data_IF_997644533987
#
_entry.id   IF_997644533987
#
_cell.length_a   1.000
_cell.length_b   1.000
_cell.length_c   1.000
_cell.angle_alpha   90.00
_cell.angle_beta   90.00
_cell.angle_gamma   90.00
#
_symmetry.space_group_name_H-M   'P 1'
#
loop_
_entity.id
_entity.type
_entity.pdbx_description
1 polymer ?
#
# COMPACT_ATOMS: atom_id res chain seq x y z
N UNK A 1 47.03 -56.83 -4.11
CA UNK A 1 46.64 -56.30 -2.81
C UNK A 1 46.08 -54.67 -3.92
N UNK A 2 44.56 -54.52 -3.60
CA UNK A 2 43.79 -53.46 -4.40
C UNK A 2 42.27 -52.87 -2.97
N UNK A 3 42.81 -51.95 -2.97
CA UNK A 3 41.37 -51.42 -1.64
C UNK A 3 40.19 -50.94 -2.78
N UNK A 4 39.19 -51.21 -2.13
CA UNK A 4 37.80 -51.25 -3.12
C UNK A 4 37.84 -49.94 -2.29
N UNK A 5 37.07 -48.86 -3.64
CA UNK A 5 36.29 -47.65 -3.46
C UNK A 5 35.07 -48.48 -2.88
N UNK A 6 34.57 -47.83 -2.38
CA UNK A 6 32.96 -47.69 -1.46
C UNK A 6 32.32 -46.32 -1.42
N UNK A 7 31.83 -45.54 -2.65
CA UNK A 7 31.35 -44.53 -2.53
C UNK A 7 30.13 -44.44 -1.60
N UNK A 8 30.40 -43.58 -0.72
CA UNK A 8 29.16 -42.80 0.43
C UNK A 8 28.77 -41.56 -0.07
N UNK A 9 27.66 -41.46 -1.21
CA UNK A 9 27.21 -40.32 -1.25
C UNK A 9 26.87 -40.07 0.23
N UNK A 10 27.57 -38.44 0.31
CA UNK A 10 27.21 -37.73 1.85
C UNK A 10 26.26 -37.26 1.06
N UNK A 11 25.06 -37.33 1.91
CA UNK A 11 23.32 -36.81 1.54
C UNK A 11 23.96 -35.43 2.00
N UNK A 12 23.78 -34.30 0.93
CA UNK A 12 23.47 -32.66 1.79
C UNK A 12 22.83 -32.49 2.04
N UNK A 13 22.93 -31.89 3.30
CA UNK A 13 22.31 -31.47 4.51
C UNK A 13 21.25 -30.37 3.59
N UNK A 14 20.16 -30.38 4.27
CA UNK A 14 18.86 -29.72 4.04
C UNK A 14 19.34 -27.84 4.04
N UNK A 15 19.86 -27.31 2.80
CA UNK A 15 20.30 -26.13 3.04
C UNK A 15 19.03 -24.78 3.78
N UNK A 16 19.46 -24.94 4.64
CA UNK A 16 18.65 -24.11 5.75
C UNK A 16 18.73 -22.35 4.74
N UNK A 17 17.41 -21.75 4.93
CA UNK A 17 16.97 -21.24 4.35
C UNK A 17 17.40 -19.69 3.93
N UNK A 18 17.74 -19.10 3.27
CA UNK A 18 18.77 -17.98 3.28
C UNK A 18 18.08 -17.11 4.29
N UNK A 19 17.92 -16.21 5.16
CA UNK A 19 17.39 -15.31 5.61
C UNK A 19 18.28 -14.06 5.00
N UNK A 20 18.79 -13.60 4.95
CA UNK A 20 18.77 -12.09 4.15
C UNK A 20 18.48 -11.26 2.81
N UNK A 21 17.22 -11.48 2.92
CA UNK A 21 15.84 -10.17 1.79
C UNK A 21 15.36 -10.13 2.20
N UNK A 22 15.30 -9.34 3.59
CA UNK A 22 14.13 -9.25 4.46
C UNK A 22 13.75 -7.58 3.63
N UNK A 23 12.25 -7.58 3.71
CA UNK A 23 11.78 -6.08 2.71
C UNK A 23 12.15 -5.16 3.51
N UNK A 24 12.34 -4.04 2.32
CA UNK A 24 12.93 -3.00 3.26
C UNK A 24 11.85 -2.30 4.20
N UNK A 25 10.46 -2.51 4.26
CA UNK A 25 9.62 -2.07 5.23
C UNK A 25 10.42 -2.33 6.74
N UNK A 26 10.66 -3.76 6.68
CA UNK A 26 11.32 -4.37 8.16
C UNK A 26 12.67 -3.02 8.94
N UNK A 27 12.82 -1.99 8.25
CA UNK A 27 13.43 -1.21 8.87
C UNK A 27 12.72 0.11 9.47
N UNK A 28 11.19 0.38 9.29
CA UNK A 28 10.75 1.10 9.56
C UNK A 28 11.06 2.41 9.87
N UNK A 29 11.84 2.49 8.05
CA UNK A 29 12.62 3.55 7.79
C UNK A 29 12.39 4.56 6.35
N UNK A 30 11.75 5.19 5.89
CA UNK A 30 11.65 5.62 4.47
C UNK A 30 13.32 6.33 3.83
N UNK A 31 13.75 6.91 4.82
CA UNK A 31 14.70 8.07 4.51
C UNK A 31 16.17 7.40 4.81
N UNK A 32 17.27 7.73 4.38
CA UNK A 32 18.38 7.52 4.65
C UNK A 32 19.40 8.41 5.66
N UNK A 33 20.25 8.04 6.28
CA UNK A 33 21.04 8.61 7.43
C UNK A 33 21.48 7.78 8.91
N UNK A 34 22.09 8.02 9.64
CA UNK A 34 22.69 7.32 10.89
C UNK A 34 21.40 7.04 11.72
N UNK A 35 21.74 5.84 12.39
CA UNK A 35 21.10 4.58 12.75
C UNK A 35 20.84 5.65 13.95
N UNK A 36 18.71 5.85 13.20
CA UNK A 36 18.05 6.54 13.88
C UNK A 36 17.24 5.44 14.18
N UNK A 37 16.37 5.89 15.34
CA UNK A 37 15.22 5.33 15.68
C UNK A 37 13.87 4.79 14.81
N UNK A 38 13.39 3.85 14.55
CA UNK A 38 12.73 3.31 13.78
C UNK A 38 10.90 4.68 13.80
N UNK A 39 10.56 5.28 12.83
CA UNK A 39 9.49 6.09 13.26
C UNK A 39 7.87 5.75 12.53
N UNK A 40 7.04 6.53 13.08
CA UNK A 40 5.52 6.17 11.96
C UNK A 40 6.17 6.82 11.12
N UNK A 41 5.72 5.60 9.17
CA UNK A 41 6.26 5.87 8.03
C UNK A 41 5.04 6.04 7.69
N UNK A 42 3.72 5.79 7.96
CA UNK A 42 2.51 6.31 7.08
C UNK A 42 1.29 6.79 8.48
N UNK A 43 0.88 7.96 8.54
CA UNK A 43 0.17 8.71 9.50
C UNK A 43 -1.12 8.25 8.99
N UNK A 44 -1.41 7.91 7.77
CA UNK A 44 -2.58 7.77 6.89
C UNK A 44 -2.61 6.41 6.09
N UNK A 45 -3.69 5.36 5.59
CA UNK A 45 -3.74 4.91 4.86
C UNK A 45 -3.95 5.21 2.91
N UNK A 46 -4.03 5.24 2.33
CA UNK A 46 -4.36 5.84 0.83
C UNK A 46 -4.71 4.12 0.90
N UNK A 47 -5.67 3.88 0.59
CA UNK A 47 -6.51 2.06 0.23
C UNK A 47 -7.49 2.50 0.51
N UNK A 48 -8.60 2.24 -0.70
CA UNK A 48 -9.83 2.57 -0.79
C UNK A 48 -10.39 1.15 -0.54
N UNK A 49 -10.98 1.09 1.00
CA UNK A 49 -11.70 -0.30 1.32
C UNK A 49 -12.63 -0.51 0.54
N UNK A 50 -13.57 0.33 -0.10
CA UNK A 50 -14.56 0.10 -1.11
C UNK A 50 -14.49 -0.81 -1.94
N UNK A 51 -13.00 -1.46 -2.32
CA UNK A 51 -12.66 -2.29 -3.15
C UNK A 51 -12.85 -3.96 -2.56
N UNK A 52 -12.08 -3.77 -1.15
CA UNK A 52 -12.40 -4.89 -0.12
C UNK A 52 -14.00 -5.19 0.14
N UNK A 53 -14.56 -4.33 0.72
CA UNK A 53 -15.99 -4.46 0.89
C UNK A 53 -16.56 -4.98 -0.02
N UNK A 54 -16.59 -4.59 -1.58
CA UNK A 54 -16.99 -5.18 -2.79
C UNK A 54 -16.90 -6.57 -3.14
N UNK A 55 -15.28 -6.90 -2.90
CA UNK A 55 -14.67 -8.06 -2.97
C UNK A 55 -14.95 -9.04 -1.94
N UNK A 56 -14.85 -8.86 -1.05
CA UNK A 56 -15.00 -10.05 0.08
C UNK A 56 -16.31 -10.83 0.41
N UNK A 57 -16.01 -11.99 0.80
CA UNK A 57 -17.59 -12.59 1.59
C UNK A 57 -18.51 -11.91 2.41
N UNK A 58 -19.84 -12.37 2.45
CA UNK A 58 -20.05 -11.41 3.73
C UNK A 58 -19.46 -11.33 5.06
N UNK A 59 -19.73 -10.56 5.68
CA UNK A 59 -20.01 -9.63 7.34
C UNK A 59 -19.35 -10.96 8.53
N UNK A 60 -18.37 -11.09 9.35
CA UNK A 60 -18.21 -12.37 9.86
C UNK A 60 -17.27 -13.55 9.33
N UNK A 61 -16.44 -13.61 7.96
CA UNK A 61 -15.45 -13.94 7.56
C UNK A 61 -14.08 -13.30 7.95
N UNK A 62 -13.37 -13.87 8.27
CA UNK A 62 -11.91 -14.01 9.03
C UNK A 62 -11.03 -13.25 7.73
N UNK A 63 -10.45 -12.07 8.44
CA UNK A 63 -9.75 -11.18 7.22
C UNK A 63 -8.00 -10.82 7.81
N UNK A 64 -7.35 -11.34 7.03
CA UNK A 64 -6.28 -10.85 7.25
C UNK A 64 -5.66 -9.81 6.20
N UNK A 65 -4.95 -8.51 7.03
CA UNK A 65 -4.50 -6.98 6.41
C UNK A 65 -3.68 -6.64 6.86
N UNK A 66 -2.57 -5.84 6.51
CA UNK A 66 -1.48 -5.10 6.55
C UNK A 66 -1.62 -4.12 7.96
N UNK A 67 -1.51 -4.03 8.88
CA UNK A 67 -1.65 -2.84 9.64
C UNK A 67 -1.69 -1.83 9.78
N UNK A 68 -0.33 -1.15 9.47
CA UNK A 68 0.10 0.03 8.71
C UNK A 68 -0.50 1.15 9.67
N UNK A 69 -1.64 2.33 9.54
CA UNK A 69 -1.91 3.42 9.88
C UNK A 69 -3.34 2.90 10.35
N UNK A 70 -3.69 1.80 10.24
CA UNK A 70 -4.90 0.91 10.83
C UNK A 70 -6.20 1.51 10.55
N UNK A 71 -6.28 2.42 8.83
CA UNK A 71 -7.45 2.84 8.77
C UNK A 71 -8.19 1.53 7.93
N UNK A 72 -7.48 0.53 6.95
CA UNK A 72 -8.09 -0.19 6.55
C UNK A 72 -8.35 -1.43 7.60
N UNK A 73 -7.77 -2.05 8.43
CA UNK A 73 -8.58 -3.14 9.11
C UNK A 73 -9.56 -2.19 10.08
N UNK A 74 -9.75 -0.85 10.96
CA UNK A 74 -10.45 0.03 11.05
C UNK A 74 -11.92 -0.22 9.93
N UNK A 75 -11.71 -0.06 8.75
CA UNK A 75 -13.37 -0.24 8.17
C UNK A 75 -13.61 -2.11 7.44
N UNK A 76 -12.66 -2.45 7.68
CA UNK A 76 -12.86 -4.05 7.60
C UNK A 76 -13.65 -4.31 9.00
N UNK A 77 -12.90 -3.53 10.03
CA UNK A 77 -13.94 -4.47 11.03
C UNK A 77 -15.22 -4.08 11.39
N UNK A 78 -15.93 -2.11 11.14
CA UNK A 78 -16.86 -1.67 11.07
C UNK A 78 -17.96 -2.18 10.47
N UNK A 79 -17.14 -2.85 9.10
CA UNK A 79 -18.28 -3.52 8.15
C UNK A 79 -18.79 -4.93 8.88
N UNK A 80 -17.89 -5.53 10.08
CA UNK A 80 -18.05 -6.58 10.22
C UNK A 80 -17.42 -7.82 10.22
N UNK A 81 -15.95 -7.61 10.24
CA UNK A 81 -15.52 -8.50 9.79
C UNK A 81 -14.82 -9.10 10.48
N UNK A 82 -13.80 -10.40 11.40
CA UNK A 82 -12.99 -10.60 11.53
C UNK A 82 -11.77 -10.53 11.59
N UNK A 83 -11.30 -8.97 12.17
CA UNK A 83 -9.81 -8.74 11.45
C UNK A 83 -8.59 -8.91 12.31
N UNK A 84 -7.70 -9.75 11.37
CA UNK A 84 -5.97 -9.65 11.53
C UNK A 84 -5.50 -8.68 11.19
N UNK A 85 -4.70 -7.91 11.60
CA UNK A 85 -3.73 -6.81 11.05
C UNK A 85 -2.65 -7.36 11.69
N UNK A 86 -1.44 -7.60 10.37
CA UNK A 86 -0.11 -7.83 10.76
C UNK A 86 0.64 -7.14 10.44
N UNK A 87 1.95 -6.17 11.02
CA UNK A 87 2.86 -5.51 10.74
C UNK A 87 3.81 -5.76 11.52
N UNK A 88 5.39 -6.17 9.89
CA UNK A 88 6.94 -6.14 10.95
C UNK A 88 7.24 -5.37 11.68
N UNK A 89 6.86 -3.72 11.38
CA UNK A 89 7.72 -2.34 12.19
C UNK A 89 6.67 -2.40 13.13
N UNK A 90 7.37 -2.44 14.31
CA UNK A 90 6.85 -2.42 15.95
C UNK A 90 6.53 -0.85 16.19
N UNK A 91 6.95 -0.09 15.47
CA UNK A 91 6.60 1.31 15.29
C UNK A 91 5.16 1.39 15.22
N UNK A 92 5.01 1.20 13.65
CA UNK A 92 3.67 1.21 12.77
C UNK A 92 2.45 0.56 13.53
N UNK A 93 2.92 -0.56 13.75
CA UNK A 93 2.22 -1.52 14.75
C UNK A 93 1.67 -0.89 16.21
N UNK A 94 2.63 -0.25 17.13
CA UNK A 94 1.96 0.22 18.04
C UNK A 94 1.30 1.37 18.21
N UNK A 95 1.69 2.03 16.67
CA UNK A 95 0.79 3.57 16.12
C UNK A 95 -0.88 2.89 15.87
N UNK A 96 -0.99 1.89 15.04
CA UNK A 96 -1.97 1.40 14.63
C UNK A 96 -2.60 0.70 16.00
N UNK A 97 -2.06 0.22 17.20
CA UNK A 97 -3.03 -0.31 17.92
C UNK A 97 -3.61 1.34 18.77
N UNK A 98 -2.49 2.55 19.32
CA UNK A 98 -3.02 3.29 19.65
C UNK A 98 -4.36 3.94 18.98
N UNK A 99 -4.45 4.18 17.23
CA UNK A 99 -5.27 4.48 16.66
C UNK A 99 -6.23 3.45 17.25
N UNK A 100 -6.69 2.47 16.76
CA UNK A 100 -7.70 1.69 16.92
C UNK A 100 -8.19 1.35 18.08
N UNK A 101 -7.12 1.35 19.00
CA UNK A 101 -7.90 0.80 20.54
C UNK A 101 -8.07 1.96 21.34
N UNK A 102 -7.04 3.51 21.02
CA UNK A 102 -7.48 4.51 21.89
C UNK A 102 -7.98 5.48 21.48
N UNK A 103 -8.61 5.49 19.85
CA UNK A 103 -9.19 6.28 19.23
C UNK A 103 -7.98 7.34 19.16
N UNK A 104 -6.81 7.33 19.18
CA UNK A 104 -6.21 8.39 18.98
C UNK A 104 -6.26 9.09 17.26
N UNK A 105 -5.69 10.38 17.64
CA UNK A 105 -5.72 11.36 15.62
C UNK A 105 -4.93 10.85 15.31
N UNK A 106 -4.59 10.67 14.34
CA UNK A 106 -4.10 10.66 12.72
C UNK A 106 -2.72 11.16 13.10
N UNK A 107 -1.58 10.52 13.17
CA UNK A 107 -0.39 11.94 13.42
C UNK A 107 0.58 12.16 12.30
N UNK A 108 1.16 12.78 11.94
CA UNK A 108 1.87 12.77 10.79
C UNK A 108 3.44 11.55 10.78
N UNK A 109 3.01 11.24 9.67
CA UNK A 109 3.91 10.00 9.17
C UNK A 109 5.22 10.52 8.68
N UNK A 110 5.93 10.09 8.17
CA UNK A 110 7.42 10.06 6.93
C UNK A 110 7.08 10.48 5.99
N UNK A 111 6.05 9.80 5.17
CA UNK A 111 5.11 9.84 3.88
C UNK A 111 4.59 11.40 3.90
N UNK A 112 3.81 11.50 4.68
CA UNK A 112 3.13 12.90 5.11
C UNK A 112 3.82 13.91 4.88
N UNK A 113 5.01 13.72 5.55
CA UNK A 113 5.96 15.10 5.55
C UNK A 113 6.51 15.12 4.25
N UNK A 114 6.93 14.25 3.67
CA UNK A 114 7.66 14.15 2.39
C UNK A 114 6.90 14.87 1.12
N UNK A 115 5.38 14.52 1.44
CA UNK A 115 4.51 14.88 0.15
C UNK A 115 3.89 16.33 0.74
N UNK A 116 4.01 16.75 2.61
CA UNK A 116 4.02 17.89 2.63
C UNK A 116 4.90 19.48 2.15
N UNK A 117 6.29 18.61 1.59
CA UNK A 117 7.18 19.66 1.55
C UNK A 117 6.96 19.38 0.12
N UNK A 118 6.72 18.84 -0.92
CA UNK A 118 6.27 18.71 -2.14
C UNK A 118 4.99 19.35 -2.24
N UNK A 119 3.54 19.30 -1.42
CA UNK A 119 3.17 20.66 -1.57
C UNK A 119 3.12 21.96 -1.28
N UNK A 120 3.89 21.66 0.13
CA UNK A 120 4.35 23.37 -0.13
C UNK A 120 5.23 24.01 -1.39
N UNK A 121 6.53 23.56 -1.82
CA UNK A 121 6.59 23.49 -2.78
C UNK A 121 6.27 24.40 -4.35
N UNK A 122 5.34 22.92 -4.39
CA UNK A 122 4.30 23.72 -5.57
C UNK A 122 3.00 24.88 -4.82
N UNK A 123 2.55 25.18 -3.57
CA UNK A 123 2.00 26.30 -3.67
C UNK A 123 2.91 27.70 -3.84
N UNK A 124 3.88 27.62 -3.68
CA UNK A 124 4.92 28.23 -3.33
C UNK A 124 4.97 29.31 -5.09
N UNK A 125 5.53 28.15 -5.87
CA UNK A 125 5.68 28.21 -7.17
C UNK A 125 4.62 28.54 -7.97
N UNK A 126 3.09 27.78 -7.84
CA UNK A 126 2.56 27.29 -8.76
C UNK A 126 0.93 27.93 -8.47
N UNK A 127 0.38 29.04 -8.90
CA UNK A 127 -0.76 29.55 -8.82
C UNK A 127 -2.30 28.79 -8.01
N UNK A 128 -2.14 27.88 -9.15
CA UNK A 128 -3.14 26.81 -9.09
C UNK A 128 -3.39 25.88 -7.77
N UNK A 129 -1.72 25.46 -7.18
CA UNK A 129 -1.33 24.73 -6.09
C UNK A 129 -1.58 25.17 -4.62
N UNK A 130 -1.68 26.95 -4.94
CA UNK A 130 -2.21 27.29 -3.24
C UNK A 130 -3.39 26.80 -2.89
N UNK A 131 -3.57 26.65 -1.32
CA UNK A 131 -4.41 25.83 -0.67
C UNK A 131 -5.82 26.79 -1.07
N UNK A 132 -6.07 27.55 -1.19
CA UNK A 132 -7.52 27.79 -1.14
C UNK A 132 -7.66 27.53 -2.85
N UNK A 133 -7.24 27.47 -3.58
CA UNK A 133 -7.42 27.14 -4.83
C UNK A 133 -7.18 25.21 -5.02
N UNK A 134 -6.61 24.87 -4.46
CA UNK A 134 -6.63 23.41 -4.50
C UNK A 134 -7.95 23.34 -3.64
N UNK A 135 -8.43 23.46 -2.61
CA UNK A 135 -9.92 23.11 -1.82
C UNK A 135 -10.91 23.44 -2.80
N UNK A 136 -11.17 24.55 -3.66
CA UNK A 136 -11.91 25.21 -4.62
C UNK A 136 -12.34 23.73 -5.63
N UNK A 137 -10.87 23.52 -5.87
CA UNK A 137 -11.09 21.90 -7.03
C UNK A 137 -11.31 20.67 -6.55
N UNK A 138 -10.90 20.91 -4.86
CA UNK A 138 -11.58 19.69 -4.35
C UNK A 138 -12.81 19.96 -3.75
N UNK A 139 -13.68 20.24 -3.85
CA UNK A 139 -15.21 20.63 -3.58
C UNK A 139 -16.24 20.70 -4.99
N UNK A 140 -15.35 20.54 -6.08
CA UNK A 140 -16.68 19.74 -7.39
C UNK A 140 -16.67 18.51 -7.10
N UNK A 141 -17.98 18.24 -7.72
CA UNK A 141 -18.65 16.90 -7.98
C UNK A 141 -18.83 16.23 -9.15
N UNK A 142 -18.53 17.05 -10.07
CA UNK A 142 -18.15 16.74 -12.10
C UNK A 142 -17.15 16.48 -12.05
N UNK A 143 -17.21 15.13 -12.24
CA UNK A 143 -15.80 14.76 -13.41
C UNK A 143 -14.93 15.37 -14.32
N UNK A 144 -15.99 15.43 -15.20
CA UNK A 144 -15.85 16.55 -16.28
C UNK A 144 -15.64 18.37 -15.96
N UNK A 145 -15.84 18.63 -14.90
CA UNK A 145 -15.22 19.87 -14.68
C UNK A 145 -13.69 19.56 -14.12
N UNK A 146 -14.13 18.89 -13.49
CA UNK A 146 -12.78 18.13 -12.48
C UNK A 146 -11.43 18.34 -13.94
N UNK A 147 -11.92 17.10 -14.68
CA UNK A 147 -11.01 17.07 -15.79
C UNK A 147 -10.15 18.48 -16.49
N UNK A 148 -11.24 19.65 -16.75
CA UNK A 148 -11.30 20.59 -17.30
C UNK A 148 -10.04 21.14 -16.92
N UNK A 149 -10.77 21.75 -15.35
CA UNK A 149 -9.73 22.21 -14.37
C UNK A 149 -8.54 21.81 -14.43
N UNK A 150 -8.39 20.38 -13.72
CA UNK A 150 -7.12 19.99 -13.35
C UNK A 150 -5.56 20.19 -15.06
N UNK A 151 -6.71 19.78 -16.33
CA UNK A 151 -5.90 20.40 -17.20
C UNK A 151 -5.51 21.59 -17.65
N UNK A 152 -6.16 22.80 -17.33
CA UNK A 152 -6.41 24.44 -17.18
C UNK A 152 -5.37 24.85 -16.08
N UNK A 153 -5.25 24.20 -14.78
CA UNK A 153 -4.65 25.27 -14.05
C UNK A 153 -3.89 24.22 -12.85
N UNK A 154 -3.76 23.00 -12.70
CA UNK A 154 -2.71 22.05 -12.27
C UNK A 154 -1.87 21.45 -12.73
N UNK A 155 -2.18 20.67 -14.08
CA UNK A 155 -1.23 19.76 -14.52
C UNK A 155 -0.58 20.52 -15.93
N UNK A 156 0.13 22.03 -15.55
CA UNK A 156 1.27 22.50 -15.84
C UNK A 156 2.40 22.72 -16.44
N UNK A 157 2.77 22.92 -17.65
CA UNK A 157 4.64 22.67 -17.43
C UNK A 157 5.76 23.31 -16.00
N UNK A 158 5.01 23.72 -15.48
CA UNK A 158 5.41 24.01 -13.99
C UNK A 158 5.60 22.99 -12.98
N UNK A 159 4.49 22.37 -12.70
CA UNK A 159 3.95 21.07 -11.81
C UNK A 159 4.73 19.81 -12.75
N UNK A 160 4.75 19.40 -13.55
CA UNK A 160 5.65 18.88 -14.54
C UNK A 160 6.86 18.65 -13.97
N UNK A 161 7.44 20.28 -14.28
CA UNK A 161 9.05 20.05 -13.77
C UNK A 161 9.10 19.97 -12.54
N UNK A 162 8.83 20.47 -11.45
CA UNK A 162 8.70 20.33 -10.13
C UNK A 162 8.38 18.42 -9.88
N UNK A 163 7.72 18.02 -10.35
CA UNK A 163 7.60 16.45 -10.31
C UNK A 163 8.73 15.45 -10.94
N UNK A 164 9.22 15.94 -12.11
CA UNK A 164 10.46 15.59 -12.38
C UNK A 164 11.69 16.10 -11.64
N UNK A 165 11.82 16.93 -11.20
CA UNK A 165 12.82 17.25 -10.38
C UNK A 165 12.87 16.76 -8.60
N UNK A 166 12.04 16.11 -8.35
CA UNK A 166 11.44 16.01 -7.10
C UNK A 166 11.70 14.04 -7.29
N UNK A 167 10.60 13.39 -8.49
CA UNK A 167 10.32 12.24 -8.15
C UNK A 167 10.72 11.07 -9.28
N UNK A 168 12.36 11.65 -10.41
CA UNK A 168 12.79 10.97 -10.93
C UNK A 168 14.49 9.72 -10.24
N UNK A 169 14.88 9.32 -10.71
CA UNK A 169 15.89 8.37 -10.22
C UNK A 169 16.65 8.83 -9.95
N UNK A 170 16.86 10.40 -10.53
CA UNK A 170 18.06 11.25 -9.70
C UNK A 170 17.89 12.00 -9.14
N UNK A 171 16.41 11.94 -8.77
CA UNK A 171 15.67 13.32 -8.44
C UNK A 171 15.66 13.49 -6.62
N UNK A 172 15.43 14.37 -6.14
CA UNK A 172 15.83 14.99 -4.82
C UNK A 172 14.93 13.78 -3.61
N UNK A 173 13.65 12.98 -4.06
CA UNK A 173 13.61 12.17 -3.61
C UNK A 173 14.27 10.58 -3.45
N UNK A 174 14.76 10.77 -4.70
CA UNK A 174 15.91 9.37 -4.58
C UNK A 174 17.17 9.82 -3.98
N UNK A 175 17.64 10.74 -3.78
CA UNK A 175 18.60 10.92 -2.89
C UNK A 175 18.30 10.60 -0.98
N UNK A 176 17.42 10.89 -0.75
CA UNK A 176 16.58 10.56 0.54
C UNK A 176 16.76 9.68 1.09
N UNK A 177 15.43 8.70 0.05
CA UNK A 177 15.27 7.44 0.12
C UNK A 177 16.41 6.48 0.15
N UNK A 178 16.11 5.40 1.44
CA UNK A 178 16.86 4.08 1.44
C UNK A 178 17.03 3.49 -0.18
N UNK A 179 18.18 3.15 -0.28
CA UNK A 179 18.64 2.08 -1.22
C UNK A 179 17.13 1.08 -1.57
N UNK A 180 17.11 0.50 -0.69
CA UNK A 180 15.58 -0.34 -0.84
C UNK A 180 14.83 -0.12 -0.89
N UNK A 181 14.18 1.12 -1.34
CA UNK A 181 12.69 1.84 -1.59
C UNK A 181 13.01 2.46 -2.84
N UNK A 182 14.42 2.67 -3.51
CA UNK A 182 14.32 3.45 -4.76
C UNK A 182 13.73 2.31 -5.73
N UNK A 183 14.20 1.05 -5.45
CA UNK A 183 13.51 0.02 -6.61
C UNK A 183 12.37 0.09 -6.43
N UNK A 184 11.20 0.69 -5.33
CA UNK A 184 9.70 0.51 -5.45
C UNK A 184 9.34 1.41 -6.22
N UNK A 185 9.83 2.42 -6.35
CA UNK A 185 9.05 3.31 -7.83
C UNK A 185 9.43 3.23 -8.84
N UNK A 186 8.58 3.17 -9.39
CA UNK A 186 8.27 3.27 -10.94
C UNK A 186 8.87 4.13 -11.91
N UNK A 187 9.73 3.53 -13.00
CA UNK A 187 10.34 4.45 -14.00
C UNK A 187 9.26 5.54 -14.68
N UNK A 188 9.71 6.78 -14.41
CA UNK A 188 8.77 7.68 -14.80
C UNK A 188 8.14 8.26 -13.83
N UNK A 189 8.38 8.10 -12.53
CA UNK A 189 7.35 7.44 -11.38
C UNK A 189 6.92 9.43 -11.55
N UNK A 190 7.08 10.44 -11.69
CA UNK A 190 6.56 11.86 -12.35
C UNK A 190 5.40 11.61 -12.43
N UNK A 191 5.80 11.19 -14.02
CA UNK A 191 4.47 11.07 -14.84
C UNK A 191 3.66 10.15 -14.51
N UNK A 192 3.71 9.28 -14.34
CA UNK A 192 3.02 7.99 -13.68
C UNK A 192 2.44 8.42 -12.63
N UNK A 193 2.74 9.18 -12.00
CA UNK A 193 1.65 9.56 -10.74
C UNK A 193 1.07 11.01 -10.98
N UNK A 194 1.34 11.18 -12.01
CA UNK A 194 0.43 12.52 -12.37
C UNK A 194 -0.64 12.20 -13.01
N UNK A 195 -0.50 10.87 -13.91
CA UNK A 195 -1.40 10.27 -14.77
C UNK A 195 -2.18 9.38 -13.98
N UNK A 196 -1.69 8.72 -12.70
CA UNK A 196 -3.09 8.28 -11.76
C UNK A 196 -3.66 9.56 -11.29
N UNK A 197 -3.25 10.16 -10.69
CA UNK A 197 -4.13 11.88 -10.12
C UNK A 197 -4.92 12.05 -11.08
N UNK A 198 -4.55 12.44 -12.62
CA UNK A 198 -5.42 13.01 -13.54
C UNK A 198 -6.49 12.04 -13.91
N UNK A 199 -6.22 10.52 -13.82
CA UNK A 199 -7.40 9.66 -14.34
C UNK A 199 -8.86 9.72 -13.02
N UNK A 200 -7.86 9.75 -11.43
CA UNK A 200 -9.03 9.41 -10.62
C UNK A 200 -9.80 10.64 -10.65
N UNK A 201 -9.15 11.80 -10.74
CA UNK A 201 -10.31 12.95 -10.79
C UNK A 201 -11.31 13.16 -12.09
N UNK A 202 -10.39 12.41 -13.09
CA UNK A 202 -11.50 12.50 -14.37
C UNK A 202 -12.88 11.58 -13.92
N UNK A 203 -12.67 10.87 -13.15
CA UNK A 203 -13.47 9.41 -12.72
C UNK A 203 -14.31 9.31 -11.45
N UNK A 204 -13.60 10.23 -10.48
CA UNK A 204 -14.34 10.00 -9.10
C UNK A 204 -14.63 11.29 -8.57
N UNK A 205 -16.03 12.10 -8.23
CA UNK A 205 -16.05 13.08 -7.50
C UNK A 205 -15.00 13.86 -6.32
N UNK A 206 -14.38 14.83 -6.40
CA UNK A 206 -13.23 14.88 -5.51
C UNK A 206 -14.14 15.32 -4.21
N UNK A 207 -15.52 15.96 -4.31
CA UNK A 207 -16.25 16.08 -3.14
C UNK A 207 -16.44 15.20 -2.36
N UNK A 208 -16.27 14.06 -3.00
CA UNK A 208 -16.43 12.58 -1.81
C UNK A 208 -15.11 11.74 -2.09
N UNK A 209 -14.10 11.80 -2.28
CA UNK A 209 -13.02 11.38 -2.50
C UNK A 209 -11.86 11.68 -0.99
N UNK A 210 -11.98 11.25 -0.05
CA UNK A 210 -11.33 11.68 1.19
C UNK A 210 -9.34 11.65 1.09
N UNK A 211 -9.23 10.53 -0.35
CA UNK A 211 -7.52 10.41 -0.36
C UNK A 211 -7.19 11.88 -1.40
N UNK A 212 -8.05 12.08 -2.30
CA UNK A 212 -8.38 13.56 -3.05
C UNK A 212 -7.69 14.50 -1.77
N UNK A 213 -8.53 14.92 -0.72
CA UNK A 213 -8.38 15.57 0.00
C UNK A 213 -7.04 15.49 0.90
N UNK A 214 -6.79 14.60 1.48
CA UNK A 214 -5.42 14.00 1.92
C UNK A 214 -4.06 14.49 0.94
N UNK A 215 -4.16 13.43 -0.77
CA UNK A 215 -3.01 14.07 -1.39
C UNK A 215 -2.62 15.43 -1.54
N UNK A 216 -3.62 15.80 -2.33
CA UNK A 216 -3.50 17.49 -2.79
C UNK A 216 -3.74 18.42 -1.61
N UNK A 217 -4.42 18.14 -0.74
CA UNK A 217 -4.17 19.26 0.78
C UNK A 217 -3.88 19.09 1.49
N UNK A 218 -3.64 17.92 1.78
CA UNK A 218 -2.92 17.21 3.33
C UNK A 218 -3.86 17.86 4.37
N UNK A 219 -5.49 17.56 4.28
CA UNK A 219 -6.01 17.77 5.15
C UNK A 219 -7.50 16.45 5.05
N UNK A 220 -7.88 15.96 6.17
CA UNK A 220 -9.31 15.30 5.74
C UNK A 220 -10.46 16.11 5.05
N UNK A 221 -11.41 15.40 4.41
CA UNK A 221 -12.26 15.77 3.60
C UNK A 221 -13.23 15.94 5.03
N UNK A 222 -13.89 17.70 5.03
CA UNK A 222 -15.16 18.24 5.55
C UNK A 222 -16.36 16.97 5.78
N UNK A 223 -16.68 17.26 7.20
CA UNK A 223 -17.73 15.89 7.28
C UNK A 223 -16.96 14.30 7.44
N UNK A 224 -15.91 14.21 6.79
CA UNK A 224 -15.32 12.92 7.16
C UNK A 224 -15.78 12.65 8.59
N UNK A 225 -16.22 11.51 8.67
CA UNK A 225 -15.82 10.74 10.10
C UNK A 225 -14.81 9.79 9.93
N UNK A 226 -14.01 9.96 10.75
CA UNK A 226 -13.35 8.16 11.11
C UNK A 226 -14.32 7.40 11.69
N UNK A 227 -14.23 6.03 10.71
CA UNK A 227 -14.93 5.16 11.30
C UNK A 227 -14.13 4.47 13.20
N UNK A 228 -15.15 4.55 13.98
CA UNK A 228 -15.41 4.67 15.65
C UNK A 228 -15.08 2.61 15.08
N UNK A 229 -13.83 2.95 15.93
CA UNK A 229 -13.57 1.54 16.10
C UNK A 229 -13.24 1.00 17.87
N UNK A 230 -14.04 -0.07 18.56
CA UNK A 230 -13.55 -0.37 19.65
C UNK A 230 -12.84 -0.99 20.06
N UNK A 231 -12.13 -1.09 21.26
CA UNK A 231 -11.27 -1.82 21.45
C UNK A 231 -11.53 -2.94 21.38
N UNK A 232 -10.49 -3.94 21.39
CA UNK A 232 -10.53 -5.35 21.20
C UNK A 232 -11.16 -6.20 19.60
N UNK A 233 -11.58 -5.04 18.52
CA UNK A 233 -12.25 -5.62 17.35
C UNK A 233 -11.41 -5.79 16.54
N UNK A 234 -10.16 -5.25 16.60
CA UNK A 234 -9.15 -6.01 15.78
C UNK A 234 -7.52 -6.96 16.24
N UNK A 235 -7.37 -7.86 15.80
CA UNK A 235 -6.12 -8.62 16.43
C UNK A 235 -5.25 -8.00 16.17
N UNK A 236 -4.55 -7.19 16.63
CA UNK A 236 -2.71 -6.82 15.80
C UNK A 236 -1.66 -8.13 16.56
N UNK A 237 -1.25 -8.40 15.21
CA UNK A 237 -0.38 -9.18 14.91
C UNK A 237 1.24 -8.60 14.63
N UNK A 238 2.57 -8.90 15.31
CA UNK A 238 3.03 -8.19 14.79
C UNK A 238 4.63 -9.44 14.31
N UNK A 239 4.88 -9.45 12.68
CA UNK A 239 4.87 -10.74 12.38
C UNK A 239 5.66 -10.05 10.95
N UNK A 240 6.27 -10.95 9.80
CA UNK A 240 6.59 -10.87 8.44
C UNK A 240 5.32 -11.82 8.19
N UNK A 241 4.43 -11.19 6.90
CA UNK A 241 2.94 -11.58 6.56
C UNK A 241 3.29 -12.91 6.00
N UNK A 242 4.11 -13.64 5.39
CA UNK A 242 4.68 -14.35 4.41
C UNK A 242 4.74 -15.57 5.32
N UNK A 243 5.46 -15.54 6.62
CA UNK A 243 5.82 -16.27 7.51
C UNK A 243 4.84 -16.65 8.09
N UNK A 244 4.14 -15.67 8.69
CA UNK A 244 2.40 -15.71 9.45
C UNK A 244 1.43 -16.71 8.71
N UNK A 245 1.28 -16.72 7.36
CA UNK A 245 0.76 -17.11 6.37
C UNK A 245 1.06 -18.84 6.17
N UNK A 246 2.37 -18.96 6.53
CA UNK A 246 3.05 -20.44 6.46
C UNK A 246 2.74 -21.04 7.19
N UNK A 247 2.61 -20.37 8.63
CA UNK A 247 2.73 -21.13 9.76
C UNK A 247 1.14 -21.07 10.40
N UNK A 248 0.23 -20.60 9.57
CA UNK A 248 -1.21 -20.72 10.23
C UNK A 248 -1.75 -22.15 9.38
N UNK A 249 -3.26 -22.18 10.13
CA UNK A 249 -4.06 -24.08 9.43
C UNK A 249 -3.84 -23.49 8.16
N UNK A 250 -4.13 -24.18 7.24
CA UNK A 250 -4.76 -24.08 5.89
C UNK A 250 -5.99 -23.81 5.92
N UNK A 251 -6.42 -22.87 5.41
CA UNK A 251 -7.63 -22.09 5.46
C UNK A 251 -8.18 -21.40 6.92
N UNK A 252 -7.58 -20.85 7.10
CA UNK A 252 -7.22 -20.06 8.76
C UNK A 252 -7.93 -18.38 8.08
N UNK A 253 -8.20 -18.43 6.54
CA UNK A 253 -8.69 -17.14 6.56
C UNK A 253 -9.78 -17.15 5.46
N UNK A 254 -10.19 -16.31 5.10
CA UNK A 254 -11.60 -16.02 4.21
C UNK A 254 -11.17 -15.18 3.10
N UNK A 255 -10.58 -14.38 4.00
CA UNK A 255 -9.92 -13.21 2.66
C UNK A 255 -8.55 -12.55 3.13
N UNK A 256 -7.52 -12.09 2.45
CA UNK A 256 -6.72 -11.29 2.80
C UNK A 256 -6.87 -9.98 1.67
N UNK A 257 -6.12 -8.73 2.42
CA UNK A 257 -6.11 -7.68 1.42
C UNK A 257 -4.10 -7.63 2.24
N UNK A 258 -3.47 -7.30 0.75
CA UNK A 258 -1.78 -7.71 0.76
C UNK A 258 -1.47 -5.82 -0.09
N UNK A 259 -1.51 -4.86 0.92
CA UNK A 259 -0.65 -3.64 0.22
C UNK A 259 0.26 -3.57 0.37
N UNK A 260 1.44 -2.91 -0.39
CA UNK A 260 3.05 -3.28 -1.05
C UNK A 260 3.53 -4.13 -0.35
N UNK A 261 3.32 -5.30 0.14
CA UNK A 261 3.95 -5.84 0.54
C UNK A 261 4.77 -6.80 -0.66
N UNK A 262 4.41 -6.44 -1.78
CA UNK A 262 4.84 -6.97 -3.49
C UNK A 262 5.60 -5.96 -3.88
N UNK A 263 5.85 -4.53 -3.44
CA UNK A 263 6.65 -3.54 -3.66
C UNK A 263 8.07 -3.47 -3.24
N UNK A 264 9.17 -4.04 -3.74
CA UNK A 264 10.54 -4.07 -2.97
C UNK A 264 10.98 -5.09 -3.54
N UNK A 265 10.98 -6.53 -2.90
CA UNK A 265 10.72 -7.86 -3.30
C UNK A 265 10.78 -8.13 -4.23
N UNK A 266 11.85 -9.23 -5.14
CA UNK A 266 12.02 -9.99 -6.32
C UNK A 266 10.82 -11.16 -6.42
N UNK A 267 10.93 -11.43 -7.80
CA UNK A 267 9.91 -12.41 -7.92
C UNK A 267 9.75 -13.57 -7.42
N UNK A 268 10.81 -14.28 -6.63
CA UNK A 268 11.23 -15.22 -5.74
C UNK A 268 10.03 -15.21 -4.35
N UNK A 269 10.13 -13.82 -3.34
CA UNK A 269 9.24 -13.33 -3.05
C UNK A 269 7.92 -13.38 -2.97
N UNK A 270 7.50 -13.14 -4.10
CA UNK A 270 6.01 -12.62 -4.72
C UNK A 270 5.58 -14.02 -4.96
N UNK A 271 6.13 -14.96 -5.07
CA UNK A 271 6.07 -16.46 -5.60
C UNK A 271 5.58 -17.13 -4.20
N UNK A 272 6.45 -16.69 -3.31
CA UNK A 272 6.34 -17.57 -2.06
C UNK A 272 5.08 -16.87 -1.29
N UNK A 273 5.20 -15.34 -1.04
CA UNK A 273 4.01 -14.83 -0.71
C UNK A 273 2.35 -15.24 -1.57
N UNK A 274 2.20 -15.61 -2.90
CA UNK A 274 1.32 -16.41 -3.44
C UNK A 274 1.15 -17.62 -2.88
N UNK A 275 2.15 -18.25 -2.70
CA UNK A 275 2.02 -20.04 -2.26
C UNK A 275 1.34 -20.11 -0.90
N UNK A 276 1.81 -18.86 -0.37
CA UNK A 276 1.29 -18.81 1.19
C UNK A 276 -0.15 -18.13 1.50
N UNK A 277 -0.46 -17.33 0.29
CA UNK A 277 -1.78 -17.10 0.71
C UNK A 277 -2.65 -18.03 0.12
N UNK A 278 -2.18 -19.12 -1.18
CA UNK A 278 -3.23 -20.19 -1.66
C UNK A 278 -3.18 -21.30 -0.39
N UNK A 279 -2.38 -21.48 0.92
CA UNK A 279 -2.01 -22.58 1.14
C UNK A 279 -2.86 -21.45 2.55
N UNK A 280 -3.31 -20.54 3.23
CA UNK A 280 -3.70 -19.85 4.19
C UNK A 280 -5.05 -19.64 4.34
N UNK A 281 -5.51 -19.37 2.87
CA UNK A 281 -6.66 -18.46 2.63
C UNK A 281 -7.34 -19.64 2.23
N UNK A 282 -8.87 -19.84 2.56
CA UNK A 282 -9.85 -21.31 2.20
C UNK A 282 -9.97 -21.14 0.67
N UNK A 283 -10.24 -22.45 0.17
CA UNK A 283 -10.35 -22.53 -1.77
C UNK A 283 -11.37 -21.53 -1.78
N UNK A 284 -11.44 -21.06 -2.87
CA UNK A 284 -12.18 -19.90 -3.36
C UNK A 284 -12.52 -18.50 -2.76
N UNK A 285 -11.43 -18.46 -1.63
CA UNK A 285 -11.68 -17.36 -1.17
C UNK A 285 -10.90 -15.99 -1.86
N UNK A 286 -10.96 -14.66 -1.26
CA UNK A 286 -10.37 -13.90 -1.77
C UNK A 286 -9.05 -12.91 -1.45
N UNK A 287 -8.00 -12.41 -2.01
CA UNK A 287 -6.99 -12.09 -2.04
C UNK A 287 -7.05 -10.74 -2.90
N UNK A 288 -6.99 -9.44 -2.08
CA UNK A 288 -6.83 -8.24 -3.07
C UNK A 288 -5.34 -7.57 -2.46
N UNK A 289 -4.73 -7.28 -3.93
CA UNK A 289 -3.17 -7.36 -3.95
C UNK A 289 -3.16 -5.73 -4.45
N UNK A 290 -2.43 -4.69 -3.58
CA UNK A 290 -2.06 -3.40 -4.26
C UNK A 290 -0.43 -3.43 -4.37
N UNK A 291 -0.29 -2.67 -5.32
CA UNK A 291 1.07 -2.62 -5.66
C UNK A 291 1.33 -0.81 -6.52
N UNK A 292 2.20 -0.34 -5.81
CA UNK A 292 2.63 0.86 -6.85
C UNK A 292 3.32 1.10 -7.89
N UNK A 293 4.13 -0.22 -8.39
CA UNK A 293 4.15 -0.55 -9.70
C UNK A 293 3.05 -0.44 -10.81
N UNK A 294 4.07 -0.24 -11.56
CA UNK A 294 3.09 -0.46 -13.17
C UNK A 294 2.40 -1.59 -13.51
N UNK A 295 1.60 -1.33 -14.24
CA UNK A 295 1.04 -3.24 -14.48
C UNK A 295 1.89 -3.86 -15.64
N UNK A 296 2.08 -5.24 -15.05
CA UNK A 296 2.45 -5.93 -16.47
C UNK A 296 1.33 -6.53 -16.86
N UNK A 297 1.39 -7.67 -17.55
CA UNK A 297 0.80 -8.30 -18.86
C UNK A 297 -0.42 -8.63 -17.82
N UNK A 298 -0.65 -9.14 -16.71
CA UNK A 298 -1.99 -9.06 -16.36
C UNK A 298 -2.86 -7.50 -15.92
N UNK A 299 -2.52 -6.76 -16.67
CA UNK A 299 -2.99 -5.39 -16.50
C UNK A 299 -3.10 -4.68 -14.96
N UNK A 300 -4.04 -3.39 -14.91
CA UNK A 300 -3.96 -2.47 -13.71
C UNK A 300 -5.02 -3.50 -12.54
N UNK A 301 -5.57 -4.38 -12.96
CA UNK A 301 -6.94 -4.80 -12.21
C UNK A 301 -7.86 -3.68 -12.11
N UNK A 302 -8.37 -3.26 -10.99
CA UNK A 302 -9.25 -2.26 -9.96
C UNK A 302 -8.13 -0.95 -10.25
N UNK A 303 -7.59 -0.94 -10.22
CA UNK A 303 -6.21 0.58 -9.74
C UNK A 303 -7.31 1.75 -11.10
N UNK A 304 -7.79 1.89 -12.37
CA UNK A 304 -8.95 2.45 -12.58
C UNK A 304 -9.92 3.31 -11.38
N UNK A 305 -10.74 2.19 -10.43
CA UNK A 305 -11.45 2.54 -9.73
C UNK A 305 -11.17 2.72 -8.31
N UNK A 306 -10.06 2.32 -7.78
CA UNK A 306 -9.32 2.61 -6.82
C UNK A 306 -9.11 4.43 -6.56
N UNK A 307 -10.10 5.12 -5.42
CA UNK A 307 -10.17 6.64 -5.23
C UNK A 307 -8.53 6.82 -4.32
N UNK A 308 -7.68 6.23 -4.11
CA UNK A 308 -6.85 6.66 -3.40
C UNK A 308 -5.48 7.02 -4.20
N UNK A 309 -5.77 7.27 -5.62
CA UNK A 309 -5.18 7.62 -6.57
C UNK A 309 -3.17 7.31 -6.66
N UNK A 310 -2.64 6.10 -5.74
CA UNK A 310 -1.63 6.27 -6.02
C UNK A 310 -0.84 4.81 -6.66
N UNK A 311 -2.09 3.90 -6.27
CA UNK A 311 -1.64 2.68 -7.01
C UNK A 311 -1.38 2.53 -8.78
N UNK A 312 -0.74 1.27 -8.93
CA UNK A 312 -0.58 1.12 -10.01
C UNK A 312 -1.38 0.16 -10.52
N UNK A 313 -1.79 -0.94 -9.41
CA UNK A 313 -2.15 -2.36 -9.30
C UNK A 313 -2.85 -2.44 -8.03
N UNK A 314 -4.36 -2.80 -8.29
CA UNK A 314 -5.26 -3.09 -7.75
C UNK A 314 -5.86 -4.29 -7.65
N UNK A 315 -5.47 -5.78 -7.40
CA UNK A 315 -6.21 -7.26 -7.87
C UNK A 315 -6.83 -7.77 -7.41
N UNK A 316 -7.72 -8.64 -7.75
CA UNK A 316 -9.00 -9.06 -7.07
C UNK A 316 -8.37 -10.51 -7.79
N UNK A 317 -8.23 -11.58 -6.65
CA UNK A 317 -7.77 -13.08 -7.21
C UNK A 317 -8.64 -13.76 -5.96
N UNK A 318 -9.16 -14.82 -6.77
CA UNK A 318 -9.44 -16.19 -5.80
C UNK A 318 -8.69 -17.28 -5.57
N UNK A 319 -8.47 -17.94 -4.62
CA UNK A 319 -7.56 -18.76 -4.84
C UNK A 319 -8.20 -20.12 -5.20
N UNK A 320 -7.64 -21.03 -5.30
CA UNK A 320 -7.89 -22.27 -6.12
C UNK A 320 -8.34 -22.68 -7.39
N UNK A 321 -9.00 -20.91 -7.84
CA UNK A 321 -9.50 -21.11 -8.89
C UNK A 321 -8.45 -20.74 -10.33
N UNK A 322 -7.10 -20.30 -9.82
CA UNK A 322 -6.30 -19.91 -11.33
C UNK A 322 -5.36 -21.39 -11.74
N UNK A 323 -5.85 -22.55 -10.54
CA UNK A 323 -5.04 -23.98 -11.67
C UNK A 323 -6.10 -24.26 -12.75
N UNK A 324 -6.89 -23.73 -13.31
CA UNK A 324 -8.03 -24.61 -13.68
C UNK A 324 -8.02 -23.71 -15.37
N UNK A 325 -7.32 -22.82 -15.60
CA UNK A 325 -7.03 -22.09 -16.84
C UNK A 325 -5.82 -21.99 -17.46
N UNK A 326 -4.88 -23.00 -16.51
CA UNK A 326 -3.58 -23.43 -17.27
C UNK A 326 -3.46 -24.91 -17.43
N UNK A 327 -4.56 -25.40 -18.38
CA UNK A 327 -4.23 -26.73 -19.02
C UNK A 327 -4.70 -26.47 -20.26
#
# INVERSE_FOLDING_TARGET
>A
MSPSFLTHRSAAAPRTPDPAAGTPWRTGRLLAGPAGRPRVLFGRMYEDPAVELAAFPPPGARVLCIASAGDTAAALAAAGYEVTALDLNPVQLAYARTRLEDGAPAATGTAERLTGLGRTAAAALLPGWRPAAVAGFLRLDDPDEQRRRWTAEFDGPGLRLLAAAALRPAGALATVLRPGFRCVLPRGFDEVLLRRIARTVARHPNAANDWAWRLLLGRERPGAAAAPVGPGRVRLVRGEVVEHLERCAAGSYDAVTLSNVVDGPGPRFARRLRAAVEHAVRPGGTAVVRSLREPGPGGAGQAAEDRSMIWGVVRVVRTGTDGARAR
#
